data_IF_040518175271
#
_entry.id   IF_040518175271
#
_cell.length_a   1.000
_cell.length_b   1.000
_cell.length_c   1.000
_cell.angle_alpha   90.00
_cell.angle_beta   90.00
_cell.angle_gamma   90.00
#
_symmetry.space_group_name_H-M   'P 1'
#
loop_
_entity.id
_entity.type
_entity.pdbx_description
1 polymer ?
#
# COMPACT_ATOMS: atom_id res chain seq x y z
N UNK A 1 7.48 -13.16 19.27
CA UNK A 1 6.68 -13.81 18.16
C UNK A 1 5.04 -13.75 18.17
N UNK A 2 4.09 -12.89 18.35
CA UNK A 2 2.48 -12.60 18.80
C UNK A 2 2.58 -11.03 17.80
N UNK A 3 3.64 -10.91 17.83
CA UNK A 3 3.22 -8.83 17.37
C UNK A 3 3.05 -9.19 15.87
N UNK A 4 3.99 -9.77 15.00
CA UNK A 4 3.75 -9.90 13.65
C UNK A 4 2.47 -10.44 13.03
N UNK A 5 1.89 -11.39 13.81
CA UNK A 5 1.05 -12.49 13.32
C UNK A 5 -0.50 -11.48 13.49
N UNK A 6 -0.14 -10.59 14.72
CA UNK A 6 -1.12 -9.56 14.82
C UNK A 6 -1.63 -8.07 14.16
N UNK A 7 -0.22 -7.74 13.43
CA UNK A 7 0.00 -6.71 12.59
C UNK A 7 -0.60 -7.61 11.45
N UNK A 8 -0.35 -9.03 10.59
CA UNK A 8 -0.88 -9.38 9.35
C UNK A 8 -1.85 -9.68 9.07
N UNK A 9 -2.67 -10.09 10.39
CA UNK A 9 -4.47 -10.30 10.73
C UNK A 9 -5.18 -8.88 10.23
N UNK A 10 -4.54 -7.36 11.24
CA UNK A 10 -4.82 -6.27 11.08
C UNK A 10 -4.87 -6.00 9.29
N UNK A 11 -3.72 -6.26 9.06
CA UNK A 11 -3.51 -6.00 7.71
C UNK A 11 -4.67 -6.91 6.66
N UNK A 12 -4.86 -8.01 6.65
CA UNK A 12 -5.45 -8.92 6.44
C UNK A 12 -6.61 -7.98 6.05
N UNK A 13 -7.73 -7.92 7.48
CA UNK A 13 -8.67 -7.26 7.52
C UNK A 13 -8.64 -6.18 6.53
N UNK A 14 -8.12 -5.37 6.91
CA UNK A 14 -7.90 -3.83 6.06
C UNK A 14 -8.34 -4.28 4.92
N UNK A 15 -7.49 -4.94 4.21
CA UNK A 15 -7.47 -5.37 2.61
C UNK A 15 -8.31 -6.15 1.99
N UNK A 16 -9.32 -7.17 2.98
CA UNK A 16 -10.17 -7.54 2.97
C UNK A 16 -11.90 -6.40 2.63
N UNK A 17 -11.13 -5.68 4.10
CA UNK A 17 -12.47 -4.43 4.01
C UNK A 17 -12.51 -3.15 2.85
N UNK A 18 -11.50 -3.58 2.20
CA UNK A 18 -11.23 -2.49 1.44
C UNK A 18 -12.32 -2.40 0.00
N UNK A 19 -12.45 -1.27 -0.48
CA UNK A 19 -13.54 -1.47 -1.67
C UNK A 19 -12.67 -1.62 -3.22
N UNK A 20 -13.69 -2.55 -3.70
CA UNK A 20 -13.23 -3.17 -5.10
C UNK A 20 -12.76 -1.88 -5.77
N UNK A 21 -12.70 -0.84 -5.97
CA UNK A 21 -12.61 0.18 -6.44
C UNK A 21 -11.26 0.82 -6.34
N UNK A 22 -10.90 0.91 -5.50
CA UNK A 22 -9.00 0.99 -4.76
C UNK A 22 -7.80 -0.01 -5.17
N UNK A 23 -6.87 0.38 -5.93
CA UNK A 23 -5.76 -0.09 -5.68
C UNK A 23 -4.63 0.34 -5.12
N UNK A 24 -3.94 -0.63 -4.21
CA UNK A 24 -2.77 -0.29 -3.36
C UNK A 24 -1.54 -0.41 -4.49
N UNK A 25 -0.54 0.58 -4.33
CA UNK A 25 1.07 0.02 -4.24
C UNK A 25 1.69 0.52 -3.67
N UNK A 26 2.90 -0.23 -3.55
CA UNK A 26 3.67 0.14 -2.77
C UNK A 26 5.48 0.24 -3.07
N UNK A 27 5.93 1.42 -3.45
CA UNK A 27 6.77 1.62 -3.65
C UNK A 27 8.12 1.33 -3.22
N UNK A 28 9.50 0.95 -3.87
CA UNK A 28 10.46 0.52 -3.43
C UNK A 28 11.29 1.57 -2.13
N UNK A 29 10.59 2.89 -2.21
CA UNK A 29 11.03 3.82 -1.12
C UNK A 29 9.90 4.15 -0.37
N UNK A 30 9.26 2.97 0.36
CA UNK A 30 8.57 3.06 1.14
C UNK A 30 6.77 3.65 1.29
N UNK A 31 6.44 4.56 0.15
CA UNK A 31 5.41 5.11 -0.20
C UNK A 31 4.29 4.01 -0.37
N UNK A 32 3.60 4.18 0.35
CA UNK A 32 2.70 3.60 0.04
C UNK A 32 0.89 4.48 -0.48
N UNK A 33 1.07 4.32 -1.75
CA UNK A 33 -0.05 4.81 -2.74
C UNK A 33 -1.18 3.96 -3.39
N UNK A 34 -2.85 5.04 -3.25
CA UNK A 34 -3.61 4.35 -3.28
C UNK A 34 -4.13 5.07 -4.58
N UNK A 35 -4.56 4.42 -5.55
CA UNK A 35 -5.11 4.74 -6.87
C UNK A 35 -6.68 4.14 -7.07
N UNK A 36 -7.23 4.37 -7.80
CA UNK A 36 -8.66 3.86 -8.45
C UNK A 36 -8.06 2.32 -9.29
N UNK A 37 -9.11 1.63 -9.08
CA UNK A 37 -8.74 0.56 -9.36
C UNK A 37 -8.12 0.73 -11.11
N UNK A 38 -7.07 -0.58 -11.31
CA UNK A 38 -6.70 -0.13 -12.71
C UNK A 38 -6.15 1.56 -13.17
N UNK A 39 -5.64 2.23 -12.68
CA UNK A 39 -5.30 3.52 -12.59
C UNK A 39 -3.43 2.96 -13.18
N UNK A 40 -2.69 2.02 -12.46
CA UNK A 40 -1.77 1.48 -12.95
C UNK A 40 -1.68 1.02 -14.40
N UNK A 41 -2.41 0.06 -14.61
CA UNK A 41 -2.67 -0.53 -15.88
C UNK A 41 -2.57 0.55 -17.00
N UNK A 42 -3.62 1.47 -17.08
CA UNK A 42 -4.18 2.49 -17.75
C UNK A 42 -3.08 3.63 -18.03
N UNK A 43 -2.19 3.68 -16.73
CA UNK A 43 -1.28 4.38 -16.66
C UNK A 43 -0.43 4.12 -17.66
N UNK A 44 0.20 2.69 -17.61
CA UNK A 44 1.36 2.46 -18.06
C UNK A 44 1.14 1.86 -19.68
N UNK A 45 0.18 1.80 -19.71
CA UNK A 45 -0.45 1.72 -21.47
C UNK A 45 -0.41 2.98 -22.27
N UNK A 46 -0.81 4.19 -21.33
CA UNK A 46 -0.32 5.39 -21.77
C UNK A 46 0.76 6.06 -21.61
N UNK A 47 1.90 5.77 -21.18
CA UNK A 47 3.10 6.61 -20.68
C UNK A 47 4.57 5.42 -20.33
N UNK A 48 3.99 3.99 -20.64
CA UNK A 48 4.86 3.03 -20.86
C UNK A 48 5.64 3.15 -19.35
N UNK A 49 5.23 3.66 -18.44
CA UNK A 49 5.46 4.01 -16.75
C UNK A 49 4.94 4.00 -15.90
N UNK A 50 5.08 3.27 -14.83
CA UNK A 50 4.10 3.18 -13.88
C UNK A 50 4.80 4.36 -12.30
N UNK A 51 5.40 4.98 -12.59
CA UNK A 51 6.45 5.98 -11.90
C UNK A 51 5.46 7.15 -10.90
N UNK A 52 4.55 7.79 -12.20
CA UNK A 52 3.94 9.24 -11.74
C UNK A 52 2.26 8.67 -11.74
N UNK A 53 1.95 7.39 -11.22
CA UNK A 53 0.41 6.90 -11.61
C UNK A 53 -0.01 7.96 -10.38
N UNK A 54 -1.37 8.95 -10.84
CA UNK A 54 -2.39 9.83 -9.94
C UNK A 54 -2.69 9.06 -8.97
N UNK A 55 -2.48 9.74 -8.17
CA UNK A 55 -2.47 9.06 -6.49
C UNK A 55 -3.95 9.46 -5.65
N UNK A 56 -4.70 8.65 -5.33
CA UNK A 56 -5.76 9.55 -4.55
C UNK A 56 -5.61 9.94 -3.08
N UNK A 57 -4.28 9.22 -2.49
CA UNK A 57 -3.99 9.43 -1.45
C UNK A 57 -2.41 8.75 -1.26
N UNK A 58 -1.25 9.03 -0.53
CA UNK A 58 -0.91 8.59 0.02
C UNK A 58 0.14 8.68 1.02
N UNK A 59 0.54 7.30 1.45
CA UNK A 59 1.72 8.16 2.97
C UNK A 59 2.74 7.36 2.69
N UNK A 60 4.00 7.71 3.57
CA UNK A 60 5.27 6.63 3.87
C UNK A 60 5.10 5.88 5.15
N UNK A 61 5.86 4.51 4.74
CA UNK A 61 6.04 3.84 5.90
C UNK A 61 7.13 4.17 6.72
N UNK A 62 6.88 5.35 7.28
CA UNK A 62 8.19 5.61 8.57
C UNK A 62 8.80 4.37 9.37
N UNK A 63 9.64 3.92 9.37
CA UNK A 63 9.61 2.49 10.38
C UNK A 63 8.71 1.19 9.74
N UNK A 64 9.32 0.73 9.33
CA UNK A 64 8.90 -1.24 9.32
C UNK A 64 10.09 -1.57 10.10
N UNK A 65 10.34 -1.12 11.55
CA UNK A 65 11.67 -1.73 12.67
C UNK A 65 10.85 -2.49 13.50
N UNK A 66 11.13 -4.25 12.92
CA UNK A 66 10.98 -5.02 13.46
C UNK A 66 11.32 -5.06 14.92
N UNK A 67 11.31 -3.61 15.58
CA UNK A 67 11.58 -4.08 17.10
C UNK A 67 10.31 -3.42 17.61
N UNK A 68 9.78 -4.06 18.37
CA UNK A 68 8.89 -4.48 19.70
C UNK A 68 8.71 -3.37 20.21
N UNK A 69 7.77 -2.57 19.97
CA UNK A 69 7.25 -1.43 20.65
C UNK A 69 7.29 -1.66 22.21
N UNK A 70 7.69 -2.13 23.20
CA UNK A 70 7.40 -1.92 24.51
C UNK A 70 6.51 -1.08 25.15
N UNK A 71 5.71 -1.07 25.48
CA UNK A 71 4.81 -0.29 26.42
C UNK A 71 4.02 -1.33 27.21
#
# INVERSE_FOLDING_TARGET
>A
MTSELTWFRRLRRVLSDMPDTVEVTVRATGMVCLHERGATDRYFEGKGDTDNVPEISAFRINNIRGEEASI
#
